data_IF_601728377607
#
_entry.id   IF_601728377607
#
_cell.length_a   1.000
_cell.length_b   1.000
_cell.length_c   1.000
_cell.angle_alpha   90.00
_cell.angle_beta   90.00
_cell.angle_gamma   90.00
#
_symmetry.space_group_name_H-M   'P 1'
#
loop_
_entity.id
_entity.type
_entity.pdbx_description
1 polymer ?
#
# COMPACT_ATOMS: atom_id res chain seq x y z
N UNK A 1 -12.42 -4.44 21.49
CA UNK A 1 -13.02 -5.09 19.97
C UNK A 1 -12.94 -3.96 18.82
N UNK A 2 -12.45 -4.38 17.43
CA UNK A 2 -12.99 -3.44 16.64
C UNK A 2 -14.81 -3.39 16.56
N UNK A 3 -15.07 -2.57 15.69
CA UNK A 3 -16.13 -1.93 15.52
C UNK A 3 -16.45 -1.32 13.89
N UNK A 4 -17.16 -1.68 13.22
CA UNK A 4 -17.45 -1.40 11.61
C UNK A 4 -18.70 0.27 12.21
N UNK A 5 -17.95 1.03 11.27
CA UNK A 5 -18.90 2.10 11.96
C UNK A 5 -19.54 2.90 10.09
N UNK A 6 -20.47 2.51 9.90
CA UNK A 6 -21.13 3.15 8.50
C UNK A 6 -21.74 4.86 8.20
N UNK A 7 -21.38 5.33 7.18
CA UNK A 7 -21.62 6.51 7.24
C UNK A 7 -21.24 7.56 8.37
N UNK A 8 -20.50 7.31 8.68
CA UNK A 8 -19.99 8.20 10.49
C UNK A 8 -18.47 9.01 9.84
N UNK A 9 -19.15 10.66 10.71
CA UNK A 9 -17.61 11.58 9.69
C UNK A 9 -18.05 12.84 10.27
N UNK A 10 -16.89 13.28 11.12
CA UNK A 10 -17.01 15.10 11.27
C UNK A 10 -16.95 15.56 10.23
N UNK A 11 -17.06 16.73 10.38
CA UNK A 11 -17.22 17.78 9.08
C UNK A 11 -16.47 18.76 9.56
N UNK A 12 -15.25 18.43 9.09
CA UNK A 12 -14.26 19.77 9.69
C UNK A 12 -13.49 20.73 7.92
N UNK A 13 -13.12 21.28 8.46
CA UNK A 13 -12.14 21.92 6.76
C UNK A 13 -11.55 20.77 5.76
N UNK A 14 -10.93 20.11 6.43
CA UNK A 14 -10.34 18.88 5.54
C UNK A 14 -11.18 17.72 5.18
N UNK A 15 -11.84 17.10 6.06
CA UNK A 15 -12.88 16.27 5.97
C UNK A 15 -14.17 16.42 5.88
N UNK A 16 -15.09 16.30 4.66
CA UNK A 16 -16.21 16.37 4.03
C UNK A 16 -17.00 15.73 3.27
N UNK A 17 -17.97 15.59 3.47
CA UNK A 17 -18.63 14.71 2.27
C UNK A 17 -20.14 15.96 1.66
N UNK A 18 -20.32 15.35 0.28
CA UNK A 18 -21.70 15.81 -0.12
C UNK A 18 -23.05 15.39 0.15
N UNK A 19 -22.61 13.86 0.03
CA UNK A 19 -23.73 13.27 0.46
C UNK A 19 -23.78 12.70 2.09
N UNK A 20 -23.73 13.67 2.64
CA UNK A 20 -23.37 12.94 4.34
C UNK A 20 -22.69 11.70 4.47
N UNK A 21 -21.53 11.88 4.31
CA UNK A 21 -20.99 10.64 4.38
C UNK A 21 -21.18 8.88 3.44
N UNK A 22 -22.08 8.57 3.00
CA UNK A 22 -23.15 7.45 2.69
C UNK A 22 -22.36 6.97 1.82
N UNK A 23 -21.92 5.48 2.17
CA UNK A 23 -20.91 4.95 1.65
C UNK A 23 -19.52 4.44 2.25
N UNK A 24 -19.17 5.24 3.25
CA UNK A 24 -18.12 5.44 4.13
C UNK A 24 -18.22 4.01 5.25
N UNK A 25 -17.04 3.64 5.22
CA UNK A 25 -17.00 2.59 6.13
C UNK A 25 -15.83 2.97 6.76
N UNK A 26 -15.39 2.95 8.65
CA UNK A 26 -14.44 3.22 9.20
C UNK A 26 -14.33 1.92 10.07
N UNK A 27 -13.38 1.69 10.50
CA UNK A 27 -13.26 0.58 11.89
C UNK A 27 -12.92 1.49 12.76
N UNK A 28 -12.91 1.12 14.49
CA UNK A 28 -13.04 2.14 15.25
C UNK A 28 -12.50 0.85 16.12
N UNK A 29 -11.43 0.63 17.15
CA UNK A 29 -11.09 0.26 18.61
C UNK A 29 -11.74 0.42 19.51
N UNK A 30 -13.00 -0.31 20.33
CA UNK A 30 -13.64 0.10 21.78
C UNK A 30 -12.85 -0.84 22.80
N UNK A 31 -12.09 -0.20 23.61
CA UNK A 31 -11.52 -0.93 24.55
C UNK A 31 -12.71 -2.10 25.23
N UNK A 32 -13.69 -1.34 25.67
CA UNK A 32 -14.81 -1.86 26.76
C UNK A 32 -15.72 -2.26 25.68
N UNK A 33 -15.64 -2.48 24.01
CA UNK A 33 -16.53 -3.02 23.22
C UNK A 33 -16.66 -4.39 23.17
N UNK A 34 -17.74 -5.15 23.41
CA UNK A 34 -18.38 -6.40 23.44
C UNK A 34 -18.39 -7.03 24.55
N UNK A 35 -19.02 -8.65 24.58
CA UNK A 35 -19.10 -9.30 25.74
C UNK A 35 -17.75 -10.28 25.74
N UNK A 36 -17.68 -10.91 26.70
CA UNK A 36 -16.34 -11.53 26.96
C UNK A 36 -16.32 -12.91 25.98
N UNK A 37 -17.42 -13.38 26.03
CA UNK A 37 -18.06 -14.48 24.65
C UNK A 37 -17.42 -13.83 22.86
N UNK A 38 -18.20 -12.72 22.78
CA UNK A 38 -18.00 -11.72 21.72
C UNK A 38 -16.31 -11.90 21.10
N UNK A 39 -15.60 -11.29 22.41
CA UNK A 39 -14.24 -11.09 21.90
C UNK A 39 -13.89 -12.78 21.95
N UNK A 40 -14.39 -13.67 22.41
CA UNK A 40 -13.48 -15.31 22.12
C UNK A 40 -13.81 -15.78 20.76
N UNK A 41 -15.39 -15.54 20.24
CA UNK A 41 -15.79 -15.69 19.02
C UNK A 41 -14.60 -15.22 17.92
N UNK A 42 -14.25 -13.71 17.92
CA UNK A 42 -13.66 -12.93 17.04
C UNK A 42 -11.94 -13.74 17.15
N UNK A 43 -11.68 -14.16 18.32
CA UNK A 43 -9.78 -14.78 18.33
C UNK A 43 -10.38 -16.12 18.13
N UNK A 44 -11.17 -17.04 18.03
CA UNK A 44 -11.79 -18.08 17.22
C UNK A 44 -11.36 -18.00 15.67
N UNK A 45 -12.48 -16.50 15.32
CA UNK A 45 -12.38 -16.51 13.69
C UNK A 45 -11.07 -16.74 13.27
N UNK A 46 -10.07 -15.10 14.09
CA UNK A 46 -8.65 -14.91 14.14
C UNK A 46 -7.97 -16.42 14.22
N UNK A 47 -7.79 -17.32 14.64
CA UNK A 47 -7.05 -18.63 14.68
C UNK A 47 -7.48 -19.39 13.79
N UNK A 48 -8.64 -19.23 13.40
CA UNK A 48 -9.10 -20.54 12.34
C UNK A 48 -8.53 -20.02 11.06
N UNK A 49 -9.02 -18.69 10.52
CA UNK A 49 -8.06 -18.11 9.48
C UNK A 49 -6.60 -18.15 9.13
N UNK A 50 -5.79 -17.85 10.41
CA UNK A 50 -4.54 -18.10 10.63
C UNK A 50 -4.00 -19.67 10.40
N UNK A 51 -4.91 -20.80 11.03
CA UNK A 51 -4.53 -22.39 10.45
C UNK A 51 -4.40 -22.63 9.19
N UNK A 52 -5.90 -22.00 8.26
CA UNK A 52 -5.95 -22.06 7.23
C UNK A 52 -5.72 -20.82 5.75
N UNK A 53 -4.63 -20.51 6.47
CA UNK A 53 -3.96 -19.08 5.66
C UNK A 53 -3.62 -19.73 4.38
N UNK A 54 -2.84 -20.51 4.55
CA UNK A 54 -2.03 -21.01 3.39
C UNK A 54 -3.71 -21.86 1.81
N UNK A 55 -4.35 -22.31 2.55
CA UNK A 55 -5.26 -22.93 2.00
C UNK A 55 -6.36 -21.83 1.18
N UNK A 56 -6.85 -20.93 2.28
CA UNK A 56 -7.56 -19.40 1.99
C UNK A 56 -7.16 -18.30 2.02
N UNK A 57 -6.74 -17.59 1.18
CA UNK A 57 -5.79 -16.53 1.32
C UNK A 57 -6.74 -14.88 1.31
N UNK A 58 -7.92 -14.96 0.81
CA UNK A 58 -8.46 -14.02 1.28
C UNK A 58 -9.27 -14.51 2.30
N UNK A 59 -9.54 -13.06 3.00
CA UNK A 59 -10.60 -12.96 4.41
C UNK A 59 -11.71 -12.93 3.95
N UNK A 60 -12.44 -13.52 4.59
CA UNK A 60 -14.20 -14.09 4.47
C UNK A 60 -14.78 -12.60 4.99
N UNK A 61 -14.34 -11.62 5.19
CA UNK A 61 -14.98 -10.43 6.03
C UNK A 61 -15.84 -10.88 7.33
N UNK A 62 -15.44 -11.88 7.78
CA UNK A 62 -16.25 -12.40 8.93
C UNK A 62 -16.59 -11.84 10.40
N UNK A 63 -15.61 -10.46 10.76
CA UNK A 63 -15.60 -9.94 11.41
C UNK A 63 -17.09 -8.81 11.59
N UNK A 64 -17.20 -7.77 10.79
CA UNK A 64 -18.33 -7.15 10.28
C UNK A 64 -19.64 -7.49 10.22
N UNK A 65 -19.56 -9.07 9.29
CA UNK A 65 -20.61 -9.87 9.16
C UNK A 65 -21.27 -10.55 10.40
N UNK A 66 -20.44 -10.54 11.52
CA UNK A 66 -20.70 -11.38 12.59
C UNK A 66 -21.53 -9.96 13.39
N UNK A 67 -20.98 -9.67 13.54
CA UNK A 67 -21.33 -7.97 13.91
C UNK A 67 -22.96 -7.48 13.53
N UNK A 68 -22.95 -7.47 12.21
CA UNK A 68 -24.48 -6.89 11.34
C UNK A 68 -25.35 -7.68 11.31
N UNK A 69 -25.02 -9.40 11.44
CA UNK A 69 -26.04 -10.77 11.66
C UNK A 69 -26.51 -10.59 12.92
N UNK A 70 -25.86 -10.29 14.23
CA UNK A 70 -25.92 -10.03 15.38
C UNK A 70 -27.31 -9.14 15.66
N UNK A 71 -26.51 -7.46 15.55
CA UNK A 71 -27.81 -6.28 15.35
C UNK A 71 -28.89 -6.59 14.62
N UNK A 72 -28.89 -7.17 13.83
CA UNK A 72 -30.15 -7.42 12.94
C UNK A 72 -30.73 -8.78 13.24
N UNK A 73 -30.83 -9.16 14.76
CA UNK A 73 -31.05 -11.04 15.23
C UNK A 73 -31.78 -11.87 14.23
N UNK A 74 -30.41 -11.88 12.88
CA UNK A 74 -30.59 -12.42 11.92
C UNK A 74 -30.87 -14.08 11.91
N UNK A 75 -31.12 -14.52 11.48
CA UNK A 75 -31.34 -16.32 11.61
C UNK A 75 -31.91 -16.70 10.08
N UNK A 76 -30.60 -17.47 9.39
CA UNK A 76 -30.96 -18.16 8.37
C UNK A 76 -32.29 -19.48 8.35
N UNK A 77 -33.74 -18.90 7.96
CA UNK A 77 -34.29 -19.80 7.86
C UNK A 77 -34.50 -20.72 6.67
N UNK A 78 -33.72 -20.14 5.73
CA UNK A 78 -33.84 -21.25 4.34
C UNK A 78 -32.80 -22.37 4.56
N UNK A 79 -33.41 -23.78 4.45
CA UNK A 79 -32.58 -24.58 4.49
C UNK A 79 -31.46 -24.18 3.08
N UNK A 80 -30.45 -25.21 3.66
CA UNK A 80 -29.13 -25.35 2.46
C UNK A 80 -29.47 -26.32 1.71
N UNK A 81 -29.69 -26.17 0.79
CA UNK A 81 -29.50 -27.08 -0.85
C UNK A 81 -28.26 -27.94 -0.93
N UNK A 82 -27.88 -29.38 -0.66
CA UNK A 82 -27.00 -30.04 -1.24
C UNK A 82 -27.32 -30.93 -2.15
N UNK A 83 -26.14 -30.40 -3.07
CA UNK A 83 -26.12 -31.38 -4.83
C UNK A 83 -25.16 -32.69 -4.32
N UNK A 84 -25.38 -33.96 -4.45
CA UNK A 84 -24.54 -34.57 -4.75
C UNK A 84 -23.92 -35.11 -6.19
N UNK A 85 -23.31 -35.76 -6.30
CA UNK A 85 -22.19 -35.82 -7.38
C UNK A 85 -23.19 -36.94 -8.72
N UNK A 86 -23.58 -36.08 -10.08
CA UNK A 86 -24.33 -36.90 -10.48
C UNK A 86 -25.90 -36.38 -10.70
N UNK A 87 -25.99 -36.04 -9.22
CA UNK A 87 -27.59 -35.10 -9.54
C UNK A 87 -28.06 -34.17 -10.02
N UNK A 88 -29.33 -34.35 -10.44
CA UNK A 88 -29.93 -33.56 -11.91
C UNK A 88 -30.44 -32.06 -11.23
N UNK A 89 -29.97 -31.12 -11.23
CA UNK A 89 -29.95 -29.15 -10.46
C UNK A 89 -31.27 -28.80 -11.23
N UNK A 90 -32.37 -29.40 -9.95
CA UNK A 90 -34.20 -28.68 -10.32
C UNK A 90 -34.06 -27.19 -10.48
N UNK A 91 -35.40 -26.66 -10.81
CA UNK A 91 -35.37 -25.38 -11.05
C UNK A 91 -35.93 -25.15 -9.38
N UNK A 92 -36.45 -26.17 -8.62
CA UNK A 92 -36.49 -25.92 -7.20
C UNK A 92 -35.71 -25.59 -6.07
N UNK A 93 -34.25 -26.56 -6.22
CA UNK A 93 -33.04 -26.47 -5.83
C UNK A 93 -32.33 -25.31 -6.41
N UNK A 94 -31.98 -24.42 -7.10
CA UNK A 94 -31.64 -23.40 -7.84
C UNK A 94 -32.66 -22.19 -7.50
N UNK A 95 -34.24 -22.17 -7.11
CA UNK A 95 -34.40 -21.09 -6.52
C UNK A 95 -34.56 -20.90 -4.74
N UNK A 96 -34.76 -22.02 -4.50
CA UNK A 96 -34.14 -22.25 -3.37
C UNK A 96 -33.01 -21.87 -2.52
N UNK A 97 -32.05 -22.13 -3.39
CA UNK A 97 -30.81 -21.86 -3.14
C UNK A 97 -30.22 -19.97 -3.07
N UNK A 98 -30.85 -19.80 -3.91
CA UNK A 98 -30.62 -18.10 -4.40
C UNK A 98 -31.75 -17.43 -3.76
N UNK A 99 -32.90 -17.84 -3.21
CA UNK A 99 -33.86 -17.06 -2.23
C UNK A 99 -32.98 -17.02 -0.78
N UNK A 100 -32.18 -18.31 -0.51
CA UNK A 100 -31.17 -18.22 0.65
C UNK A 100 -30.33 -17.59 0.97
N UNK A 101 -29.38 -16.94 -0.47
CA UNK A 101 -28.20 -16.12 -1.06
C UNK A 101 -28.88 -14.62 -0.65
N UNK A 102 -30.28 -14.44 -1.46
CA UNK A 102 -30.78 -13.13 -1.16
C UNK A 102 -31.12 -13.32 0.44
N UNK A 103 -31.85 -13.41 0.94
CA UNK A 103 -32.02 -13.52 2.40
C UNK A 103 -30.64 -13.51 3.28
N UNK A 104 -29.81 -13.85 3.04
CA UNK A 104 -28.23 -13.78 3.92
C UNK A 104 -27.81 -12.08 3.29
N UNK A 105 -27.65 -12.50 2.02
CA UNK A 105 -27.11 -10.98 1.54
C UNK A 105 -27.82 -9.74 1.84
N UNK A 106 -29.14 -9.51 1.72
CA UNK A 106 -29.78 -8.66 2.32
C UNK A 106 -29.59 -8.45 3.91
N UNK A 107 -29.22 -8.85 4.60
CA UNK A 107 -28.95 -9.09 6.03
C UNK A 107 -27.86 -8.28 6.26
N UNK A 108 -27.13 -8.51 5.28
CA UNK A 108 -25.74 -7.72 5.19
C UNK A 108 -25.85 -6.05 4.67
N UNK A 109 -26.92 -5.86 3.80
CA UNK A 109 -27.27 -4.57 3.70
C UNK A 109 -26.59 -3.31 5.04
N UNK A 110 -25.43 -2.68 4.91
CA UNK A 110 -25.52 -1.43 5.64
C UNK A 110 -26.87 -0.21 5.73
N UNK A 111 -27.08 0.64 7.02
CA UNK A 111 -27.61 1.40 7.11
C UNK A 111 -28.11 2.32 6.14
N UNK A 112 -26.80 2.60 5.44
CA UNK A 112 -27.30 3.87 4.45
C UNK A 112 -27.20 3.72 3.32
N UNK A 113 -27.55 1.84 2.95
CA UNK A 113 -28.16 0.94 1.67
C UNK A 113 -26.56 0.31 1.02
N UNK A 114 -25.20 0.50 1.43
CA UNK A 114 -24.52 0.31 0.75
C UNK A 114 -24.25 -1.45 1.34
N UNK A 115 -23.02 -2.38 0.63
CA UNK A 115 -22.75 -3.69 1.40
C UNK A 115 -21.02 -3.41 1.32
N UNK A 116 -20.69 -3.48 3.06
CA UNK A 116 -19.36 -3.26 3.85
C UNK A 116 -18.76 -4.78 2.76
N UNK A 117 -17.31 -4.03 2.41
CA UNK A 117 -16.66 -5.11 2.04
C UNK A 117 -15.25 -4.58 1.93
N UNK A 118 -14.14 -5.49 2.38
CA UNK A 118 -12.81 -5.47 2.70
C UNK A 118 -12.40 -5.36 0.87
N UNK A 119 -11.50 -4.68 0.66
CA UNK A 119 -10.89 -4.81 -0.95
C UNK A 119 -9.37 -4.87 -0.60
N UNK A 120 -8.98 -6.49 -0.58
CA UNK A 120 -8.20 -6.67 0.08
C UNK A 120 -6.98 -7.03 -1.46
N UNK A 121 -6.06 -7.32 -1.58
CA UNK A 121 -5.31 -8.26 -2.54
C UNK A 121 -3.69 -7.92 -2.43
N UNK A 122 -3.07 -6.22 -2.92
CA UNK A 122 -2.15 -6.25 -2.75
C UNK A 122 -1.73 -6.05 -1.87
N UNK A 123 -0.19 -6.30 -1.78
CA UNK A 123 0.54 -6.40 -1.07
C UNK A 123 1.57 -4.98 -0.65
N UNK A 124 1.25 -3.92 -1.17
CA UNK A 124 2.45 -2.84 -1.00
C UNK A 124 1.11 -1.58 -0.84
N UNK A 125 0.13 -1.67 -0.37
CA UNK A 125 -0.52 -0.12 -0.28
C UNK A 125 -0.17 -0.35 1.00
N UNK A 126 -0.32 -0.78 2.19
CA UNK A 126 0.23 -0.58 3.46
C UNK A 126 1.50 -0.31 3.72
N UNK A 127 2.28 -0.87 3.58
CA UNK A 127 3.71 -0.57 3.83
C UNK A 127 4.39 0.81 3.12
N UNK A 128 4.56 1.59 2.39
CA UNK A 128 4.51 2.55 1.65
C UNK A 128 3.68 3.48 3.03
N UNK A 129 2.39 3.57 3.29
CA UNK A 129 1.43 4.25 4.40
C UNK A 129 2.53 4.54 5.34
N UNK A 130 2.10 3.29 6.26
CA UNK A 130 3.49 3.14 7.17
C UNK A 130 4.85 4.03 6.85
N UNK A 131 5.78 3.90 5.45
CA UNK A 131 6.91 5.12 5.49
C UNK A 131 6.44 5.83 5.31
N UNK A 132 5.16 6.77 5.07
CA UNK A 132 5.07 8.28 4.60
C UNK A 132 4.89 8.36 5.83
N UNK A 133 4.10 8.10 7.12
CA UNK A 133 3.89 8.41 8.37
C UNK A 133 5.06 8.12 9.36
N UNK A 134 6.06 7.22 9.21
CA UNK A 134 7.26 7.19 9.74
C UNK A 134 8.29 8.56 9.27
N UNK A 135 8.33 8.88 8.22
CA UNK A 135 9.19 9.91 7.67
C UNK A 135 8.41 11.19 8.15
N UNK A 136 6.74 11.12 8.12
CA UNK A 136 6.47 12.43 8.53
C UNK A 136 6.17 12.70 10.09
N UNK A 137 6.84 11.88 10.69
CA UNK A 137 6.23 11.73 11.99
C UNK A 137 5.17 11.76 13.04
N UNK A 138 4.12 11.32 12.08
CA UNK A 138 2.65 11.45 12.46
C UNK A 138 2.02 9.57 12.74
N UNK A 139 3.15 8.47 12.54
CA UNK A 139 3.12 6.92 12.94
C UNK A 139 2.09 7.16 13.66
N UNK A 140 2.49 7.76 15.21
CA UNK A 140 2.05 7.30 16.86
C UNK A 140 0.70 8.29 16.80
N UNK A 141 0.10 9.32 15.90
CA UNK A 141 -0.69 10.09 16.05
C UNK A 141 -2.11 9.67 15.17
N UNK A 142 -1.65 8.67 13.97
CA UNK A 142 -2.40 7.99 12.90
C UNK A 142 -3.06 6.41 13.40
N UNK A 143 -1.45 5.77 14.14
CA UNK A 143 -1.93 4.14 13.86
C UNK A 143 -1.86 4.54 15.83
N UNK A 144 -2.57 3.82 16.60
CA UNK A 144 -2.67 3.91 17.86
C UNK A 144 -1.68 2.43 18.03
N UNK A 145 -1.45 1.90 18.94
CA UNK A 145 -1.34 0.02 19.42
C UNK A 145 -2.12 -0.69 18.68
N UNK A 146 -3.24 -0.32 18.86
CA UNK A 146 -4.17 -1.55 18.11
C UNK A 146 -4.52 -1.88 16.67
N UNK A 147 -3.74 -0.59 15.91
CA UNK A 147 -3.60 -0.26 14.66
C UNK A 147 -2.70 -1.05 14.14
N UNK A 148 -1.74 -1.02 14.87
CA UNK A 148 -0.01 -1.72 14.73
C UNK A 148 0.02 -2.81 15.07
N UNK A 149 -0.90 -3.39 15.97
CA UNK A 149 -0.83 -5.02 15.75
C UNK A 149 -1.83 -5.69 14.91
N UNK A 150 -3.17 -5.17 14.41
CA UNK A 150 -3.77 -5.17 13.40
C UNK A 150 -3.13 -5.39 11.72
N UNK A 151 -2.30 -4.29 11.94
CA UNK A 151 -1.39 -4.19 10.82
C UNK A 151 -0.22 -5.41 11.00
N UNK A 152 0.19 -5.51 12.01
CA UNK A 152 1.45 -6.72 11.61
C UNK A 152 0.76 -7.97 11.97
N UNK A 153 -0.22 -7.96 12.20
CA UNK A 153 -1.17 -9.44 12.39
C UNK A 153 -1.42 -9.51 10.85
N UNK A 154 -1.75 -8.99 10.09
CA UNK A 154 -1.96 -8.56 8.44
C UNK A 154 -0.84 -9.43 7.47
N UNK A 155 0.06 -8.74 7.47
CA UNK A 155 1.64 -9.04 7.55
C UNK A 155 1.77 -10.21 7.82
N UNK A 156 1.60 -10.66 8.85
CA UNK A 156 1.72 -12.42 9.80
C UNK A 156 1.22 -13.17 8.54
N UNK A 157 0.08 -12.81 8.32
CA UNK A 157 -1.15 -13.84 7.73
C UNK A 157 -0.99 -13.90 6.37
N UNK A 158 -0.05 -13.30 5.82
CA UNK A 158 0.37 -13.49 4.13
C UNK A 158 1.46 -13.44 4.05
N UNK A 159 2.46 -13.74 4.76
CA UNK A 159 3.25 -14.22 5.03
C UNK A 159 4.11 -16.00 4.17
N UNK A 160 4.52 -15.99 3.17
CA UNK A 160 4.28 -17.33 2.89
C UNK A 160 5.60 -18.45 3.15
N UNK A 161 5.35 -19.86 2.82
CA UNK A 161 6.13 -20.62 4.18
C UNK A 161 7.02 -20.07 3.50
N UNK A 162 8.22 -19.77 2.62
CA UNK A 162 9.26 -19.48 2.13
C UNK A 162 10.08 -18.07 2.72
N UNK A 163 9.39 -17.60 3.66
CA UNK A 163 9.18 -16.09 4.51
C UNK A 163 9.35 -14.78 3.59
N UNK A 164 8.48 -14.94 2.49
CA UNK A 164 8.64 -13.86 1.89
C UNK A 164 6.96 -13.67 1.77
N UNK A 165 7.05 -12.59 0.84
CA UNK A 165 5.77 -11.92 0.39
C UNK A 165 5.40 -11.45 -0.82
N UNK A 166 4.14 -11.72 -1.44
CA UNK A 166 3.87 -11.82 -2.93
C UNK A 166 3.52 -10.32 -3.38
N UNK A 167 3.14 -10.10 -4.36
CA UNK A 167 2.50 -9.06 -5.34
C UNK A 167 1.75 -8.61 -4.64
N UNK A 168 0.29 -9.39 -4.30
CA UNK A 168 -0.59 -10.03 -3.97
C UNK A 168 -0.62 -10.96 -3.03
N UNK A 169 -1.57 -11.07 -1.99
CA UNK A 169 -2.31 -12.18 -1.75
C UNK A 169 -2.24 -13.83 -1.60
N UNK A 170 -2.20 -13.89 -3.03
CA UNK A 170 -2.26 -15.33 -3.59
C UNK A 170 -1.00 -15.26 -4.36
N UNK A 171 0.22 -14.33 -4.57
CA UNK A 171 1.25 -14.58 -5.17
C UNK A 171 2.09 -14.98 -4.79
N UNK A 172 3.44 -15.67 -5.22
CA UNK A 172 5.10 -15.97 -4.90
C UNK A 172 5.46 -15.09 -4.41
N UNK A 173 6.59 -15.25 -3.81
CA UNK A 173 7.19 -13.88 -2.74
C UNK A 173 7.70 -13.46 -3.69
N UNK A 174 8.09 -12.36 -3.81
CA UNK A 174 8.40 -11.02 -4.59
C UNK A 174 9.57 -10.16 -3.82
N UNK A 175 10.69 -9.85 -4.10
CA UNK A 175 12.00 -8.89 -3.68
C UNK A 175 11.01 -7.30 -3.24
N UNK A 176 10.12 -7.05 -3.84
CA UNK A 176 9.43 -5.48 -3.97
C UNK A 176 8.68 -5.94 -2.73
N UNK A 177 7.34 -6.49 -2.50
CA UNK A 177 6.58 -6.70 -1.40
C UNK A 177 7.13 -7.84 0.14
N UNK A 178 8.58 -8.45 -0.09
CA UNK A 178 9.32 -9.12 0.86
C UNK A 178 10.02 -7.83 1.42
N UNK A 179 10.50 -6.65 0.96
CA UNK A 179 11.28 -5.58 1.44
C UNK A 179 10.48 -4.85 2.13
N UNK A 180 9.59 -4.53 1.57
CA UNK A 180 8.35 -3.65 1.91
C UNK A 180 8.01 -3.97 3.69
N UNK A 181 6.81 -5.44 3.01
CA UNK A 181 6.76 -5.72 4.40
C UNK A 181 7.72 -6.35 5.84
N UNK A 182 8.97 -6.16 5.51
CA UNK A 182 10.05 -6.32 6.16
C UNK A 182 10.03 -5.04 6.79
N UNK A 183 10.72 -4.03 6.08
CA UNK A 183 10.46 -2.09 6.78
C UNK A 183 8.91 -1.97 7.34
N UNK A 184 8.14 -2.65 7.07
CA UNK A 184 6.98 -2.20 7.99
C UNK A 184 7.33 -2.66 8.81
N UNK A 185 7.13 -3.88 9.20
CA UNK A 185 7.42 -4.86 10.45
C UNK A 185 8.78 -3.76 11.53
N UNK A 186 9.68 -3.60 10.98
CA UNK A 186 10.92 -2.77 11.85
C UNK A 186 10.38 -1.43 12.18
N UNK A 187 9.22 -0.77 11.27
CA UNK A 187 9.15 0.86 11.64
C UNK A 187 8.14 0.57 13.22
N UNK A 188 7.38 -0.51 12.76
CA UNK A 188 6.24 -0.95 13.71
C UNK A 188 6.83 -1.57 15.04
N UNK A 189 8.17 -1.93 15.07
CA UNK A 189 9.19 -1.94 16.44
C UNK A 189 8.95 -3.29 16.72
N UNK A 190 9.34 -4.54 15.52
CA UNK A 190 9.61 -5.51 15.74
C UNK A 190 11.09 -5.54 15.41
N UNK A 191 11.38 -6.70 16.40
CA UNK A 191 13.14 -6.55 15.99
C UNK A 191 13.63 -7.65 14.77
N UNK A 192 15.10 -7.13 14.49
CA UNK A 192 15.31 -7.70 12.96
C UNK A 192 15.64 -9.44 13.61
N UNK A 193 15.06 -10.37 14.40
CA UNK A 193 14.78 -11.15 14.46
C UNK A 193 13.24 -11.25 14.96
N UNK A 194 12.46 -10.39 15.38
CA UNK A 194 11.14 -10.44 16.26
C UNK A 194 10.25 -11.25 14.69
N UNK A 195 8.49 -10.78 15.59
CA UNK A 195 7.69 -11.16 14.76
C UNK A 195 7.41 -12.11 14.86
N UNK A 196 5.78 -12.47 14.94
CA UNK A 196 5.27 -13.57 14.43
C UNK A 196 5.83 -15.09 14.19
N UNK A 197 6.63 -16.11 14.66
CA UNK A 197 7.29 -17.25 14.34
C UNK A 197 8.77 -16.51 13.45
N UNK A 198 9.00 -16.09 13.99
CA UNK A 198 10.68 -15.34 13.54
C UNK A 198 10.32 -14.48 12.02
N UNK A 199 9.01 -14.34 11.20
CA UNK A 199 8.49 -13.43 10.55
C UNK A 199 9.95 -12.16 10.14
N UNK A 200 10.93 -11.60 10.65
CA UNK A 200 11.54 -10.70 10.03
C UNK A 200 13.02 -11.44 10.12
N UNK A 201 13.45 -12.49 10.41
CA UNK A 201 14.63 -13.17 10.35
C UNK A 201 14.20 -14.27 8.85
N UNK A 202 12.91 -14.72 8.80
CA UNK A 202 12.84 -15.03 7.83
C UNK A 202 12.87 -14.72 6.32
N UNK A 203 12.00 -13.21 6.18
CA UNK A 203 11.75 -12.19 5.44
C UNK A 203 13.34 -11.42 4.78
N UNK A 204 14.42 -11.71 5.97
CA UNK A 204 15.80 -11.31 5.60
C UNK A 204 16.97 -12.31 5.33
N UNK A 205 16.29 -13.27 5.60
CA UNK A 205 17.08 -14.65 4.87
C UNK A 205 16.56 -14.31 3.11
N UNK A 206 15.40 -14.69 2.85
CA UNK A 206 14.66 -14.68 1.99
C UNK A 206 15.39 -13.13 0.70
N UNK A 207 15.35 -12.37 1.05
CA UNK A 207 16.37 -10.91 0.80
C UNK A 207 17.38 -11.69 0.51
N UNK A 208 18.31 -11.76 1.41
CA UNK A 208 19.63 -12.12 0.79
C UNK A 208 19.55 -13.09 0.29
N UNK A 209 18.78 -14.30 -0.36
CA UNK A 209 19.00 -15.11 -0.88
C UNK A 209 18.75 -14.92 -2.29
N UNK A 210 17.81 -13.91 -2.47
CA UNK A 210 17.23 -13.49 -3.65
C UNK A 210 17.56 -11.90 -4.23
N UNK A 211 19.66 -11.61 -4.17
CA UNK A 211 20.18 -10.66 -4.45
C UNK A 211 20.19 -9.75 -3.84
N UNK A 212 19.67 -9.72 -2.45
CA UNK A 212 19.46 -8.54 -1.67
C UNK A 212 18.19 -7.43 -2.44
N UNK A 213 18.19 -6.21 -1.73
CA UNK A 213 17.47 -5.29 -1.62
C UNK A 213 17.99 -4.60 -3.05
N UNK A 214 19.05 -4.70 -3.64
CA UNK A 214 19.98 -4.10 -4.71
C UNK A 214 18.94 -4.81 -6.07
N UNK A 215 18.44 -5.79 -5.63
CA UNK A 215 17.56 -6.43 -7.14
C UNK A 215 15.69 -6.37 -7.08
N UNK A 216 15.59 -4.74 -5.92
CA UNK A 216 14.49 -4.79 -5.80
C UNK A 216 13.70 -3.64 -6.84
N UNK A 217 12.52 -3.91 -7.56
CA UNK A 217 11.90 -3.63 -9.27
C UNK A 217 12.01 -1.83 -8.47
N UNK A 218 11.78 -0.99 -10.01
CA UNK A 218 11.85 0.36 -9.96
C UNK A 218 10.95 1.21 -8.49
N UNK A 219 10.03 1.33 -8.71
CA UNK A 219 9.08 1.76 -7.44
C UNK A 219 9.83 1.22 -6.35
N UNK A 220 10.15 -0.14 -5.96
CA UNK A 220 11.02 -0.26 -4.75
C UNK A 220 12.31 0.95 -4.43
N UNK A 221 12.59 0.38 -5.56
CA UNK A 221 14.33 1.68 -5.57
C UNK A 221 13.86 3.15 -4.95
N UNK A 222 12.45 3.65 -5.65
CA UNK A 222 11.89 4.90 -5.26
C UNK A 222 11.47 5.24 -3.81
N UNK A 223 10.62 4.32 -3.32
CA UNK A 223 10.04 4.44 -1.68
C UNK A 223 11.45 4.29 -0.74
N UNK A 224 12.64 3.15 -1.31
CA UNK A 224 13.72 3.01 -0.11
C UNK A 224 14.39 4.28 -0.76
N UNK A 225 14.82 4.94 -1.15
CA UNK A 225 15.74 5.83 -1.91
C UNK A 225 14.40 7.49 -1.13
N UNK A 226 13.48 7.66 -1.19
CA UNK A 226 12.68 8.17 0.06
C UNK A 226 12.89 8.10 1.01
N UNK A 227 12.96 7.02 1.80
CA UNK A 227 13.04 6.39 3.00
C UNK A 227 14.79 6.45 3.75
N UNK A 228 15.25 6.46 2.57
CA UNK A 228 16.85 6.56 2.83
C UNK A 228 17.70 5.53 3.21
N UNK A 229 16.72 4.29 2.50
CA UNK A 229 17.84 3.07 3.04
C UNK A 229 18.58 2.75 1.18
N UNK A 230 18.53 3.51 0.39
CA UNK A 230 18.64 3.51 -1.12
C UNK A 230 19.32 4.51 -1.91
N UNK A 231 19.93 4.83 -2.43
CA UNK A 231 20.44 5.36 -3.41
C UNK A 231 20.03 6.44 -4.52
N UNK A 232 19.51 7.41 -4.64
CA UNK A 232 18.85 7.39 -5.86
C UNK A 232 19.73 7.68 -7.10
N UNK A 233 21.15 7.44 -7.20
CA UNK A 233 22.04 7.24 -7.94
C UNK A 233 21.95 5.75 -8.47
N UNK A 234 21.52 4.60 -7.80
CA UNK A 234 20.98 3.26 -8.42
C UNK A 234 19.17 3.16 -8.79
N UNK A 235 18.28 4.44 -8.76
CA UNK A 235 16.95 4.28 -9.71
C UNK A 235 17.02 5.25 -10.98
N UNK A 236 16.52 4.50 -12.00
CA UNK A 236 16.33 5.12 -13.00
C UNK A 236 15.67 6.30 -12.98
N UNK A 237 16.22 7.19 -14.45
CA UNK A 237 15.68 8.69 -14.03
C UNK A 237 14.06 8.82 -14.05
N UNK A 238 13.69 9.80 -13.32
CA UNK A 238 11.95 9.88 -13.53
C UNK A 238 11.97 11.72 -13.43
N UNK A 239 12.41 12.32 -14.70
CA UNK A 239 12.91 13.88 -14.11
C UNK A 239 11.13 14.48 -14.11
N UNK A 240 11.02 15.53 -13.90
CA UNK A 240 9.75 15.92 -13.64
C UNK A 240 9.41 17.16 -14.62
N UNK A 241 10.51 17.21 -16.03
CA UNK A 241 10.60 17.88 -16.64
C UNK A 241 9.71 17.33 -17.81
N UNK A 242 9.30 15.97 -17.84
CA UNK A 242 8.19 15.51 -18.63
C UNK A 242 7.00 16.01 -18.29
N UNK A 243 6.63 16.59 -16.84
CA UNK A 243 5.33 17.44 -17.35
C UNK A 243 5.34 18.54 -17.75
N UNK A 244 6.55 19.18 -18.67
CA UNK A 244 6.69 20.43 -19.44
C UNK A 244 5.99 20.26 -20.50
N UNK A 245 6.13 18.85 -21.63
CA UNK A 245 6.23 18.63 -22.45
C UNK A 245 4.69 19.54 -22.91
N UNK A 246 4.81 19.98 -24.79
CA UNK A 246 3.59 20.21 -25.58
C UNK A 246 3.20 18.72 -25.51
N UNK A 247 1.51 19.24 -25.70
CA UNK A 247 0.75 18.72 -25.26
C UNK A 247 0.50 17.69 -26.92
N UNK A 248 0.71 17.94 -28.39
CA UNK A 248 0.78 17.72 -29.37
C UNK A 248 1.83 16.60 -29.27
N UNK A 249 2.86 16.04 -28.27
CA UNK A 249 4.07 15.40 -28.25
C UNK A 249 3.36 13.93 -27.77
N UNK A 250 3.00 12.56 -28.65
CA UNK A 250 2.59 11.13 -28.27
C UNK A 250 2.98 10.78 -26.86
N UNK A 251 4.25 11.10 -26.32
CA UNK A 251 4.62 10.75 -24.97
C UNK A 251 3.89 11.50 -23.87
N UNK A 252 3.50 12.84 -24.40
CA UNK A 252 2.66 13.67 -23.69
C UNK A 252 2.19 13.04 -22.25
N UNK A 253 2.35 13.46 -20.69
CA UNK A 253 1.30 12.96 -19.72
C UNK A 253 0.17 12.55 -19.40
N UNK A 254 -0.78 13.83 -20.39
CA UNK A 254 -2.22 13.76 -20.54
C UNK A 254 -2.70 12.65 -21.15
N UNK A 255 -1.70 11.80 -22.04
CA UNK A 255 -2.32 10.29 -23.21
C UNK A 255 -1.99 9.53 -22.09
N UNK A 256 -1.11 9.27 -20.85
CA UNK A 256 -0.79 7.94 -20.14
C UNK A 256 -2.03 7.65 -19.72
N UNK A 257 -2.23 6.71 -18.85
CA UNK A 257 -3.16 5.94 -18.02
C UNK A 257 -3.14 6.90 -16.92
N UNK A 258 -4.34 6.97 -15.98
CA UNK A 258 -4.11 7.73 -15.15
C UNK A 258 -3.69 7.32 -14.19
N UNK A 259 -3.79 5.95 -13.56
CA UNK A 259 -3.15 5.34 -12.17
C UNK A 259 -1.70 5.79 -12.37
N UNK A 260 -1.37 5.01 -13.78
CA UNK A 260 0.20 5.56 -14.25
C UNK A 260 0.63 6.95 -13.92
N UNK A 261 -0.03 7.68 -14.46
CA UNK A 261 0.30 8.99 -14.68
C UNK A 261 -0.11 9.77 -12.89
N UNK A 262 -0.70 9.37 -12.12
CA UNK A 262 -0.84 10.08 -11.28
C UNK A 262 0.16 8.67 -9.48
N UNK A 263 0.61 8.14 -9.85
CA UNK A 263 1.84 7.60 -9.38
C UNK A 263 3.13 8.00 -9.90
N UNK A 264 3.46 8.64 -11.36
CA UNK A 264 5.15 9.14 -11.57
C UNK A 264 5.16 10.58 -11.12
N UNK A 265 3.66 10.93 -10.79
CA UNK A 265 4.10 12.39 -10.91
C UNK A 265 4.83 13.01 -9.95
N UNK A 266 4.19 12.33 -8.14
CA UNK A 266 5.37 12.47 -7.18
C UNK A 266 5.94 11.83 -7.15
N UNK A 267 6.44 10.62 -7.69
CA UNK A 267 7.71 10.13 -7.34
C UNK A 267 8.50 10.70 -8.33
N UNK A 268 8.81 11.87 -9.42
CA UNK A 268 9.30 12.71 -10.22
C UNK A 268 9.68 14.11 -9.74
N UNK A 269 8.22 14.17 -8.88
CA UNK A 269 8.78 15.42 -7.97
C UNK A 269 9.98 15.18 -7.12
N UNK A 270 9.42 13.57 -6.06
CA UNK A 270 10.55 13.55 -5.16
C UNK A 270 11.73 13.21 -5.73
N UNK A 271 11.79 12.66 -6.54
CA UNK A 271 13.29 12.26 -7.06
C UNK A 271 14.01 13.64 -8.16
N UNK A 272 13.13 15.02 -8.65
CA UNK A 272 13.77 15.57 -9.27
C UNK A 272 14.51 16.48 -8.23
N UNK A 273 13.85 16.87 -6.91
CA UNK A 273 14.45 16.95 -5.19
C UNK A 273 15.83 16.56 -4.88
N UNK A 274 15.31 15.29 -4.94
CA UNK A 274 16.75 14.25 -4.76
C UNK A 274 16.11 14.36 -2.53
N UNK A 275 14.76 14.04 -2.60
CA UNK A 275 14.49 14.11 -1.16
C UNK A 275 14.66 12.42 -0.75
N UNK A 276 15.29 12.62 0.60
CA UNK A 276 15.23 11.58 1.44
C UNK A 276 14.87 11.82 3.27
N UNK A 277 13.98 11.36 3.22
CA UNK A 277 13.39 11.11 4.68
C UNK A 277 15.13 11.09 5.84
N UNK A 278 14.50 11.69 7.26
CA UNK A 278 15.22 11.56 8.54
C UNK A 278 16.18 9.94 8.29
N UNK A 279 17.67 10.25 8.78
CA UNK A 279 18.17 9.30 9.11
C UNK A 279 18.02 9.15 10.17
N UNK A 280 17.32 8.12 10.77
CA UNK A 280 17.10 7.65 12.25
C UNK A 280 17.84 6.45 12.70
N UNK A 281 18.18 6.35 13.37
CA UNK A 281 18.93 5.07 14.27
C UNK A 281 18.52 3.56 13.22
N UNK A 282 17.30 3.60 13.16
CA UNK A 282 16.28 2.35 12.55
C UNK A 282 16.65 1.83 11.10
N UNK A 283 16.31 3.29 10.78
CA UNK A 283 17.38 3.80 8.83
C UNK A 283 19.47 3.24 8.70
N UNK A 284 19.48 3.35 9.89
CA UNK A 284 20.52 2.85 9.55
C UNK A 284 20.78 1.89 10.20
N UNK A 285 20.35 0.74 11.07
CA UNK A 285 20.15 -0.73 11.25
C UNK A 285 19.45 -1.08 9.53
N UNK A 286 18.57 -0.61 9.04
CA UNK A 286 17.84 -1.14 7.88
C UNK A 286 19.04 -1.19 6.76
N UNK A 287 19.78 -0.25 6.59
CA UNK A 287 21.23 -0.24 6.10
C UNK A 287 22.09 -1.24 6.12
N UNK A 288 22.08 -1.89 7.44
CA UNK A 288 23.08 -3.32 7.46
C UNK A 288 22.17 -4.87 7.39
N UNK A 289 20.79 -4.20 7.78
CA UNK A 289 20.32 -5.33 7.47
C UNK A 289 19.77 -5.82 6.09
N UNK A 290 19.23 -4.98 5.20
CA UNK A 290 19.12 -5.74 3.85
C UNK A 290 20.14 -5.50 2.91
N UNK A 291 21.13 -5.65 3.20
CA UNK A 291 22.30 -5.39 2.44
C UNK A 291 23.16 -7.32 2.63
N UNK A 292 24.16 -7.37 1.93
CA UNK A 292 25.20 -8.12 1.92
C UNK A 292 26.26 -7.82 2.59
N UNK A 293 26.74 -6.83 1.07
CA UNK A 293 28.18 -6.07 1.35
C UNK A 293 27.75 -4.82 1.93
N UNK A 294 28.77 -3.99 2.63
CA UNK A 294 28.87 -2.69 3.54
C UNK A 294 27.65 -1.30 2.37
N UNK A 295 26.63 -1.06 2.96
CA UNK A 295 26.27 -0.14 2.24
C UNK A 295 26.70 0.95 1.73
N UNK A 296 27.92 1.72 2.19
CA UNK A 296 28.80 2.62 1.34
C UNK A 296 29.65 2.09 1.01
N UNK A 297 29.99 0.78 0.03
CA UNK A 297 30.42 0.19 -0.62
C UNK A 297 29.80 -0.13 -2.11
N UNK A 298 28.13 -0.26 -1.62
CA UNK A 298 27.07 -0.58 -3.26
C UNK A 298 27.45 0.63 -4.37
N UNK A 299 27.87 -0.19 -5.47
CA UNK A 299 27.97 0.91 -6.85
C UNK A 299 26.65 0.68 -7.40
N UNK A 300 25.61 1.20 -6.55
CA UNK A 300 24.29 2.49 -7.36
C UNK A 300 24.00 2.65 -8.30
N UNK A 301 25.81 3.01 -9.35
CA UNK A 301 24.98 3.11 -10.77
C UNK A 301 24.79 1.70 -11.33
N UNK A 302 25.08 0.79 -10.73
CA UNK A 302 25.37 -0.94 -11.38
C UNK A 302 24.12 -1.38 -10.96
N UNK A 303 23.19 -0.77 -9.95
CA UNK A 303 22.08 -1.20 -9.50
C UNK A 303 20.78 -0.81 -10.31
N UNK A 304 20.77 0.15 -11.20
CA UNK A 304 19.84 0.86 -11.69
C UNK A 304 19.13 -0.15 -12.59
N UNK A 305 19.39 -1.15 -13.59
CA UNK A 305 19.13 -2.23 -14.33
C UNK A 305 18.90 -3.39 -13.62
N UNK A 306 19.12 -3.84 -12.45
CA UNK A 306 19.13 -4.85 -11.67
C UNK A 306 17.30 -4.72 -11.10
N UNK A 307 16.64 -6.45 -11.41
CA UNK A 307 15.83 -6.36 -10.84
C UNK A 307 15.62 -7.97 -10.39
N UNK A 308 15.03 -8.40 -9.69
CA UNK A 308 14.84 -10.17 -8.83
C UNK A 308 13.83 -10.87 -10.28
N UNK A 309 14.12 -11.44 -10.49
CA UNK A 309 13.54 -12.75 -11.77
C UNK A 309 11.86 -12.56 -11.39
N UNK A 310 11.84 -13.41 -10.07
CA UNK A 310 10.42 -13.32 -8.89
C UNK A 310 9.79 -12.00 -9.57
N UNK A 311 10.18 -10.74 -9.82
CA UNK A 311 9.39 -9.34 -9.74
C UNK A 311 9.29 -9.26 -11.25
N UNK A 312 10.40 -10.29 -12.38
CA UNK A 312 9.89 -9.54 -13.61
C UNK A 312 9.08 -10.06 -14.50
N UNK A 313 7.86 -9.46 -14.73
CA UNK A 313 6.84 -9.71 -15.01
C UNK A 313 6.34 -9.39 -16.61
N UNK A 314 7.48 -8.04 -16.79
CA UNK A 314 7.38 -7.46 -18.38
C UNK A 314 8.78 -6.85 -18.13
N UNK A 315 10.00 -7.83 -19.32
CA UNK A 315 11.27 -7.55 -19.24
C UNK A 315 11.48 -6.23 -19.98
N UNK A 316 12.42 -5.26 -19.65
CA UNK A 316 12.61 -4.07 -20.44
C UNK A 316 12.85 -4.32 -21.81
N UNK A 317 12.69 -3.72 -23.35
CA UNK A 317 12.93 -4.24 -24.46
C UNK A 317 13.99 -3.15 -24.31
N UNK A 318 15.71 -3.56 -25.09
CA UNK A 318 16.81 -3.16 -25.18
C UNK A 318 16.44 -1.26 -25.56
N UNK A 319 15.54 -0.98 -26.43
CA UNK A 319 15.25 0.86 -26.91
C UNK A 319 14.79 1.05 -25.29
N UNK A 320 14.18 0.79 -24.54
CA UNK A 320 14.18 1.46 -22.94
C UNK A 320 14.96 1.62 -22.21
N UNK A 321 16.22 0.59 -22.35
CA UNK A 321 17.19 0.84 -21.19
C UNK A 321 18.03 1.82 -22.11
N UNK A 322 18.23 1.80 -23.21
CA UNK A 322 19.16 2.64 -23.78
C UNK A 322 18.15 4.38 -23.80
N UNK A 323 17.30 4.54 -23.83
CA UNK A 323 16.88 5.62 -22.95
C UNK A 323 16.74 6.24 -21.90
N UNK A 324 17.17 5.41 -20.78
CA UNK A 324 17.11 5.78 -19.63
C UNK A 324 18.39 5.61 -19.38
N UNK A 325 19.24 4.89 -19.84
CA UNK A 325 20.47 5.43 -20.03
C UNK A 325 21.12 6.65 -20.16
N UNK A 326 20.50 7.07 -21.39
CA UNK A 326 20.47 8.46 -22.26
C UNK A 326 20.13 9.18 -21.24
N UNK A 327 18.84 9.35 -20.73
CA UNK A 327 18.57 10.02 -19.92
C UNK A 327 19.15 10.17 -18.65
N UNK A 328 19.92 9.07 -17.99
CA UNK A 328 20.89 9.15 -16.78
C UNK A 328 22.22 9.95 -17.12
N UNK A 329 22.67 9.58 -18.69
CA UNK A 329 24.29 9.95 -18.83
C UNK A 329 24.48 11.50 -18.79
N UNK A 330 23.17 11.64 -20.10
CA UNK A 330 23.06 12.88 -20.61
C UNK A 330 22.54 14.03 -20.25
N UNK A 331 21.30 13.49 -20.21
CA UNK A 331 19.96 14.47 -19.33
C UNK A 331 20.01 14.38 -18.27
N UNK A 332 20.45 14.31 -16.86
CA UNK A 332 20.33 14.56 -15.74
C UNK A 332 21.24 15.22 -15.15
N UNK A 333 22.48 15.15 -15.85
CA UNK A 333 23.34 15.92 -15.71
C UNK A 333 23.69 17.37 -16.02
N UNK A 334 22.86 17.24 -17.31
CA UNK A 334 22.68 18.69 -17.72
C UNK A 334 21.37 19.35 -17.25
N UNK A 335 20.14 18.93 -16.65
CA UNK A 335 19.42 19.48 -15.56
C UNK A 335 19.16 19.87 -14.86
N UNK A 336 20.82 19.02 -14.09
CA UNK A 336 20.82 19.21 -12.55
C UNK A 336 22.01 20.21 -11.93
N UNK A 337 22.44 20.96 -13.51
CA UNK A 337 23.82 22.17 -13.75
C UNK A 337 23.03 23.30 -13.78
N UNK A 338 23.40 24.36 -13.14
CA UNK A 338 23.46 25.66 -13.66
C UNK A 338 23.66 25.93 -15.04
N UNK A 339 22.78 26.67 -15.98
CA UNK A 339 21.27 27.17 -15.64
C UNK A 339 20.40 26.37 -15.51
N UNK A 340 20.47 25.33 -16.29
CA UNK A 340 18.97 24.53 -16.78
C UNK A 340 18.66 23.88 -15.32
N UNK A 341 18.71 23.63 -13.99
CA UNK A 341 18.61 23.57 -12.71
C UNK A 341 17.57 24.79 -12.89
N UNK A 342 17.90 25.85 -12.70
CA UNK A 342 17.08 26.99 -12.16
C UNK A 342 15.90 27.74 -13.28
N UNK A 343 16.20 26.92 -13.99
CA UNK A 343 15.34 27.64 -15.05
C UNK A 343 14.44 26.69 -15.78
N UNK A 344 14.74 25.30 -15.69
CA UNK A 344 13.87 24.43 -16.54
C UNK A 344 13.69 22.94 -15.36
N UNK A 345 14.28 22.82 -14.14
CA UNK A 345 13.91 21.79 -13.46
C UNK A 345 13.38 22.51 -11.94
N UNK A 346 13.30 23.81 -11.55
CA UNK A 346 12.54 24.83 -10.85
C UNK A 346 11.18 24.97 -11.51
N UNK A 347 11.10 24.84 -12.27
CA UNK A 347 9.55 25.36 -13.21
C UNK A 347 9.24 23.94 -13.00
N UNK A 348 9.75 22.91 -14.17
CA UNK A 348 9.49 21.36 -13.56
C UNK A 348 8.24 21.44 -12.51
N UNK A 349 9.36 21.27 -11.50
CA UNK A 349 8.93 20.90 -9.75
C UNK A 349 7.97 21.51 -9.59
N UNK A 350 8.00 23.10 -10.05
CA UNK A 350 6.53 24.28 -9.97
C UNK A 350 5.24 23.54 -10.64
N UNK A 351 5.57 22.83 -11.61
CA UNK A 351 4.21 22.90 -12.19
C UNK A 351 3.61 21.49 -11.70
N UNK A 352 4.64 20.68 -11.70
CA UNK A 352 4.29 19.13 -10.61
C UNK A 352 3.33 19.41 -9.71
N UNK A 353 4.14 20.16 -8.72
CA UNK A 353 3.28 20.48 -7.47
C UNK A 353 2.05 21.57 -7.69
N UNK A 354 2.01 21.91 -8.72
CA UNK A 354 0.92 22.58 -8.82
C UNK A 354 -0.40 21.43 -9.50
N UNK A 355 0.04 20.43 -9.62
CA UNK A 355 -0.70 19.35 -10.82
C UNK A 355 -1.27 18.30 -9.53
N UNK A 356 -0.02 18.27 -8.00
CA UNK A 356 -0.45 17.14 -6.97
C UNK A 356 -1.64 18.02 -6.12
N UNK A 357 -1.55 19.65 -5.95
CA UNK A 357 -2.41 20.03 -4.93
C UNK A 357 -4.02 20.28 -5.98
N UNK A 358 -4.08 20.02 -7.13
CA UNK A 358 -4.78 20.53 -8.26
C UNK A 358 -5.53 18.82 -7.83
N UNK A 359 -5.25 17.99 -8.06
CA UNK A 359 -5.42 16.53 -7.83
C UNK A 359 -5.75 16.32 -6.50
N UNK A 360 -5.67 16.68 -5.12
CA UNK A 360 -5.84 16.81 -4.04
C UNK A 360 -7.04 17.25 -3.86
N UNK A 361 -7.51 18.71 -3.95
CA UNK A 361 -8.07 19.68 -3.88
C UNK A 361 -9.49 18.97 -4.88
N UNK A 362 -9.21 18.61 -6.20
CA UNK A 362 -10.56 18.00 -6.55
C UNK A 362 -10.75 16.48 -6.56
N UNK A 363 -10.14 15.68 -6.01
CA UNK A 363 -10.62 14.69 -5.23
C UNK A 363 -10.53 14.83 -3.35
N UNK A 364 -10.79 15.43 -2.70
CA UNK A 364 -10.90 15.74 -1.65
C UNK A 364 -9.70 14.87 -0.50
N UNK A 365 -8.93 15.34 -1.17
CA UNK A 365 -7.77 14.64 -0.57
C UNK A 365 -7.46 13.03 -0.41
N UNK A 366 -9.20 12.42 -1.18
CA UNK A 366 -9.02 11.01 -1.48
C UNK A 366 -7.99 10.32 -2.63
N UNK A 367 -7.87 11.27 -3.29
CA UNK A 367 -7.38 10.74 -4.49
C UNK A 367 -7.66 9.61 -5.56
N UNK A 368 -7.34 8.73 -6.49
CA UNK A 368 -7.36 7.91 -7.44
C UNK A 368 -7.36 6.58 -6.83
N UNK A 369 -6.35 6.08 -5.84
CA UNK A 369 -5.91 4.81 -5.06
C UNK A 369 -5.22 5.12 -3.83
N UNK A 370 -4.87 3.72 -3.57
CA UNK A 370 -4.19 3.87 -2.23
C UNK A 370 -2.22 4.28 -2.33
N UNK A 371 -1.97 4.23 -3.25
CA UNK A 371 -0.94 4.62 -3.69
C UNK A 371 -0.63 5.78 -3.72
N UNK A 372 -1.66 6.30 -4.96
CA UNK A 372 -1.34 8.01 -5.30
C UNK A 372 -1.78 8.49 -3.43
N UNK A 373 -2.36 8.10 -3.07
CA UNK A 373 -2.69 8.81 -1.40
C UNK A 373 -1.47 9.06 -0.57
N UNK A 374 -0.04 8.04 -0.74
CA UNK A 374 0.45 8.10 0.48
C UNK A 374 1.96 8.96 -0.75
N UNK A 375 1.69 9.08 -1.97
CA UNK A 375 3.10 9.84 -2.53
C UNK A 375 2.34 11.18 -2.95
N UNK A 376 1.29 11.67 -3.54
CA UNK A 376 0.53 12.74 -3.50
C UNK A 376 0.09 13.44 -2.65
N UNK A 377 -1.05 12.68 -1.96
CA UNK A 377 -1.92 13.54 -0.50
C UNK A 377 -0.84 12.93 0.73
N UNK A 378 0.01 12.79 0.55
CA UNK A 378 0.90 12.28 1.36
C UNK A 378 2.28 13.18 1.72
N UNK A 379 3.26 12.50 1.18
CA UNK A 379 4.82 12.75 1.25
C UNK A 379 5.12 14.08 0.28
N UNK A 380 4.87 14.26 -0.90
CA UNK A 380 4.73 14.92 -1.55
C UNK A 380 4.79 16.59 -1.50
N UNK A 381 3.18 16.66 -1.11
CA UNK A 381 2.51 17.58 -0.50
C UNK A 381 2.65 17.83 0.96
N UNK A 382 3.50 17.35 1.60
CA UNK A 382 4.45 17.58 2.89
C UNK A 382 5.48 18.10 2.49
N UNK A 383 6.88 17.81 1.94
CA UNK A 383 7.94 18.26 1.70
C UNK A 383 8.27 19.66 1.72
N UNK A 384 7.50 20.04 0.48
CA UNK A 384 7.26 21.71 1.05
C UNK A 384 7.40 22.48 1.91
N UNK A 385 6.60 22.17 2.93
CA UNK A 385 5.96 22.90 4.23
C UNK A 385 6.43 22.43 5.54
N UNK A 386 7.06 20.88 5.73
CA UNK A 386 6.59 19.97 6.64
C UNK A 386 5.00 19.85 7.45
N UNK A 387 4.32 20.93 6.80
CA UNK A 387 2.94 21.18 7.19
C UNK A 387 2.03 19.78 7.98
N UNK A 388 1.69 20.07 8.87
CA UNK A 388 0.90 19.47 9.67
C UNK A 388 -0.78 19.47 9.27
N UNK A 389 -1.01 20.21 8.14
CA UNK A 389 -2.52 20.30 7.48
C UNK A 389 -2.67 19.02 7.10
N UNK A 390 -1.37 18.09 6.44
CA UNK A 390 -1.93 17.14 5.35
C UNK A 390 -2.23 15.28 5.88
N UNK A 391 -2.22 15.57 7.35
CA UNK A 391 -1.82 14.13 7.81
C UNK A 391 -3.14 13.33 9.00
N UNK A 392 -3.94 14.15 8.62
CA UNK A 392 -5.59 13.61 8.95
C UNK A 392 -5.89 12.22 8.26
N UNK A 393 -5.33 11.46 8.92
CA UNK A 393 -6.09 9.90 9.21
C UNK A 393 -6.48 10.25 10.46
N UNK A 394 -8.34 10.08 10.48
CA UNK A 394 -8.97 10.63 11.35
C UNK A 394 -9.11 9.44 12.51
N UNK A 395 -8.56 10.32 13.75
CA UNK A 395 -8.78 9.50 15.15
C UNK A 395 -10.53 9.16 14.82
#
# INVERSE_FOLDING_TARGET
MWRLKIAEGSSNDYLYSTNKFVGRQTWEYDPEGGSPEERAEVEEARLNFYNNRYQVKPSGDLLWRMQFLKEKNFKQTIAQVKIEEGEEITYEKATTTLKRAVHFFSALQASDGHWPAENAGPLFFLPPLVMCLYITGHLDSVFSAEHRREILRYIYYHQNEDGGWGLHIEGHSTMFCTVLSYICMRILGEGPNGGHDNACARARKWIHEHGTVTHIPSWGKTWLSILGVFDWSGSNPMPPEFWLLPTFLPMHPAKMWCYCRMVYMPMSYLYGKRFVGPITPLILQLREELYVEPYNQINWKKTRHLCAAEDLYYPHPLIQDLIWDSLYVLTEPFLTRWPFNKLVRKKALEVTMKHIHYEDENSRYITIGCVEKSENGGLAAWEPAGAQKWLEVSS
#
